data_IF_809959905332
#
_entry.id   IF_809959905332
#
_cell.length_a   1.000
_cell.length_b   1.000
_cell.length_c   1.000
_cell.angle_alpha   90.00
_cell.angle_beta   90.00
_cell.angle_gamma   90.00
#
_symmetry.space_group_name_H-M   'P 1'
#
loop_
_entity.id
_entity.type
_entity.pdbx_description
1 polymer ?
#
# COMPACT_ATOMS: atom_id res chain seq x y z
N UNK A 1 -7.32 25.39 20.84
CA UNK A 1 -6.92 25.03 19.58
C UNK A 1 -6.44 23.67 19.72
N UNK A 2 -7.11 22.73 18.78
CA UNK A 2 -6.56 21.34 19.21
C UNK A 2 -4.90 20.83 18.47
N UNK A 3 -3.73 20.83 19.33
CA UNK A 3 -2.50 20.40 18.93
C UNK A 3 -3.00 18.75 17.98
N UNK A 4 -2.75 19.45 16.75
CA UNK A 4 -2.50 18.19 15.66
C UNK A 4 -1.10 17.25 16.15
N UNK A 5 -1.45 16.22 16.69
CA UNK A 5 -0.25 15.45 16.84
C UNK A 5 -0.17 14.29 16.16
N UNK A 6 0.80 13.73 15.31
CA UNK A 6 1.60 13.14 14.71
C UNK A 6 2.43 11.91 15.16
N UNK A 7 1.57 10.13 14.63
CA UNK A 7 3.00 9.77 15.23
C UNK A 7 3.69 9.32 13.62
N UNK A 8 5.16 9.38 14.07
CA UNK A 8 5.86 8.97 12.93
C UNK A 8 7.36 7.91 13.54
N UNK A 9 6.92 6.89 12.55
CA UNK A 9 8.27 5.95 13.51
C UNK A 9 7.89 5.72 15.17
N UNK A 10 6.58 5.68 15.86
CA UNK A 10 6.25 5.36 16.96
C UNK A 10 6.62 6.70 17.86
N UNK A 11 7.15 7.50 17.41
CA UNK A 11 7.04 8.88 17.88
C UNK A 11 6.00 9.74 17.95
N UNK A 12 5.20 10.45 18.98
CA UNK A 12 4.48 11.30 18.72
C UNK A 12 5.05 12.77 18.66
N UNK A 13 4.60 13.60 17.58
CA UNK A 13 5.25 15.21 17.03
C UNK A 13 4.07 15.64 17.04
N UNK A 14 4.32 16.71 17.64
CA UNK A 14 3.71 18.24 17.55
C UNK A 14 3.56 18.48 16.23
N UNK A 15 2.60 18.87 15.40
CA UNK A 15 2.59 18.67 13.54
C UNK A 15 3.00 20.55 13.78
N UNK A 16 2.31 21.50 14.33
CA UNK A 16 2.93 22.70 14.82
C UNK A 16 4.11 23.05 14.96
N UNK A 17 4.91 22.28 15.60
CA UNK A 17 6.32 22.43 16.11
C UNK A 17 7.40 21.34 14.94
N UNK A 18 7.07 21.43 14.01
CA UNK A 18 7.61 20.53 12.55
C UNK A 18 7.60 21.77 11.49
N UNK A 19 9.31 21.95 10.96
CA UNK A 19 9.55 22.90 9.65
C UNK A 19 8.51 22.33 8.75
N UNK A 20 8.50 23.54 7.89
CA UNK A 20 7.78 23.40 6.62
C UNK A 20 8.18 22.42 5.66
N UNK A 21 9.23 22.34 5.85
CA UNK A 21 9.90 21.11 4.77
C UNK A 21 9.43 19.50 5.55
N UNK A 22 9.60 19.43 6.68
CA UNK A 22 9.36 18.33 7.36
C UNK A 22 7.79 18.22 7.12
N UNK A 23 6.64 18.89 7.05
CA UNK A 23 5.76 19.17 6.70
C UNK A 23 5.13 18.46 5.73
N UNK A 24 5.66 19.06 4.37
CA UNK A 24 5.86 18.21 3.17
C UNK A 24 6.42 17.53 2.55
N UNK A 25 7.43 16.94 3.29
CA UNK A 25 8.09 15.34 3.75
C UNK A 25 7.06 14.72 4.16
N UNK A 26 6.43 14.70 4.85
CA UNK A 26 5.18 14.32 5.42
C UNK A 26 4.18 14.03 4.35
N UNK A 27 3.54 14.90 3.89
CA UNK A 27 2.94 14.79 2.65
C UNK A 27 2.85 14.41 1.62
N UNK A 28 3.96 14.35 1.29
CA UNK A 28 4.51 13.19 0.02
C UNK A 28 4.77 12.25 0.74
N UNK A 29 5.40 11.57 1.73
CA UNK A 29 5.03 10.09 2.23
C UNK A 29 3.56 9.71 2.02
N UNK A 30 2.61 10.46 3.34
CA UNK A 30 1.23 9.99 2.96
C UNK A 30 0.74 9.87 1.48
N UNK A 31 1.12 10.30 0.64
CA UNK A 31 0.66 10.10 -0.95
C UNK A 31 0.94 8.88 -1.27
N UNK A 32 2.95 8.69 -0.92
CA UNK A 32 3.46 7.26 -1.55
C UNK A 32 2.86 6.44 -1.02
N UNK A 33 2.64 6.21 0.49
CA UNK A 33 1.68 5.01 1.26
C UNK A 33 0.53 4.48 0.20
N UNK A 34 -0.07 5.81 0.32
CA UNK A 34 -1.42 5.77 -0.04
C UNK A 34 -1.23 4.79 -2.02
N UNK A 35 -0.62 5.36 -2.81
CA UNK A 35 0.05 4.61 -4.02
C UNK A 35 0.37 3.31 -3.65
N UNK A 36 1.42 3.45 -2.98
CA UNK A 36 1.60 1.89 -2.58
C UNK A 36 0.29 0.76 -2.11
N UNK A 37 -0.68 1.17 -1.17
CA UNK A 37 -1.52 0.55 -0.99
C UNK A 37 -2.52 0.11 -2.48
N UNK A 38 -2.87 1.49 -3.26
CA UNK A 38 -3.57 1.20 -4.49
C UNK A 38 -2.74 0.30 -5.42
N UNK A 39 -1.35 0.04 -5.52
CA UNK A 39 -0.34 -1.00 -6.23
C UNK A 39 -1.20 -3.03 -5.40
N UNK A 40 -0.63 -2.34 -4.43
CA UNK A 40 -0.89 -3.83 -3.04
C UNK A 40 -2.28 -3.97 -4.01
N UNK A 41 -3.26 -3.76 -3.23
CA UNK A 41 -5.25 -3.96 -4.34
C UNK A 41 -4.97 -4.30 -5.91
N UNK A 42 -4.00 -3.91 -6.79
CA UNK A 42 -4.20 -4.50 -7.99
C UNK A 42 -3.18 -5.51 -8.04
N UNK A 43 -2.11 -5.80 -7.83
CA UNK A 43 -1.25 -6.76 -6.87
C UNK A 43 -2.42 -8.06 -6.90
N UNK A 44 -3.21 -7.85 -5.92
CA UNK A 44 -4.04 -8.96 -5.48
C UNK A 44 -5.12 -9.47 -6.75
N UNK A 45 -5.80 -8.68 -7.08
CA UNK A 45 -6.41 -9.19 -8.01
C UNK A 45 -5.71 -9.36 -9.19
N UNK A 46 -5.04 -9.25 -9.72
CA UNK A 46 -4.05 -9.84 -10.35
C UNK A 46 -3.53 -11.24 -10.07
N UNK A 47 -3.24 -11.46 -9.07
CA UNK A 47 -2.87 -12.87 -7.86
C UNK A 47 -3.94 -13.87 -8.06
N UNK A 48 -5.08 -13.25 -8.14
CA UNK A 48 -6.42 -13.62 -8.09
C UNK A 48 -6.87 -14.36 -9.75
N UNK A 49 -6.55 -13.30 -10.47
CA UNK A 49 -7.07 -13.94 -11.68
C UNK A 49 -5.86 -14.72 -12.30
N UNK A 50 -4.53 -14.73 -12.03
CA UNK A 50 -3.47 -15.35 -12.18
C UNK A 50 -3.76 -17.32 -11.70
N UNK A 51 -4.55 -17.10 -10.39
CA UNK A 51 -4.86 -18.49 -10.02
C UNK A 51 -5.65 -19.60 -10.54
N UNK A 52 -6.99 -18.11 -10.97
CA UNK A 52 -7.87 -18.83 -12.01
C UNK A 52 -7.61 -19.53 -12.86
N UNK A 53 -6.76 -18.60 -14.20
CA UNK A 53 -6.10 -19.02 -15.51
C UNK A 53 -5.40 -20.46 -14.88
N UNK A 54 -4.56 -20.65 -13.71
CA UNK A 54 -3.37 -21.59 -13.69
C UNK A 54 -4.54 -22.67 -13.50
N UNK A 55 -5.28 -22.28 -12.78
CA UNK A 55 -6.39 -23.63 -12.54
C UNK A 55 -6.90 -24.20 -13.76
N UNK A 56 -7.68 -23.30 -14.53
CA UNK A 56 -8.18 -23.58 -16.13
C UNK A 56 -7.20 -24.12 -16.95
N UNK A 57 -5.95 -23.70 -16.90
CA UNK A 57 -4.84 -24.88 -17.62
C UNK A 57 -4.45 -26.01 -17.34
N UNK A 58 -4.61 -25.90 -15.95
CA UNK A 58 -4.28 -27.68 -15.28
C UNK A 58 -5.46 -27.95 -15.78
N UNK A 59 -6.62 -27.68 -16.02
CA UNK A 59 -7.87 -29.14 -16.26
C UNK A 59 -7.59 -29.12 -17.47
N UNK A 60 -6.99 -28.30 -18.67
CA UNK A 60 -6.67 -28.44 -19.98
C UNK A 60 -5.77 -29.54 -20.63
N UNK A 61 -4.90 -29.33 -18.99
CA UNK A 61 -3.21 -30.20 -19.58
C UNK A 61 -3.92 -31.22 -19.64
N UNK A 62 -2.97 -32.48 -20.02
CA UNK A 62 -3.31 -34.02 -20.32
C UNK A 62 -3.31 -34.41 -18.22
N UNK A 63 -3.81 -35.50 -18.08
CA UNK A 63 -3.52 -36.14 -16.67
C UNK A 63 -3.01 -37.39 -17.46
N UNK A 64 -2.08 -37.26 -16.98
CA UNK A 64 -0.82 -38.59 -16.89
C UNK A 64 -2.21 -39.31 -16.53
N UNK A 65 -1.82 -40.72 -17.45
CA UNK A 65 -2.71 -41.77 -17.12
C UNK A 65 -2.01 -42.99 -15.57
#
# INVERSE_FOLDING_TARGET
MAEQNITIDGKEYNLDKLSDEAKNQLTSLRVTDQEISRLQTQIAIAQTARNAYAKALSELLPKDA
#
